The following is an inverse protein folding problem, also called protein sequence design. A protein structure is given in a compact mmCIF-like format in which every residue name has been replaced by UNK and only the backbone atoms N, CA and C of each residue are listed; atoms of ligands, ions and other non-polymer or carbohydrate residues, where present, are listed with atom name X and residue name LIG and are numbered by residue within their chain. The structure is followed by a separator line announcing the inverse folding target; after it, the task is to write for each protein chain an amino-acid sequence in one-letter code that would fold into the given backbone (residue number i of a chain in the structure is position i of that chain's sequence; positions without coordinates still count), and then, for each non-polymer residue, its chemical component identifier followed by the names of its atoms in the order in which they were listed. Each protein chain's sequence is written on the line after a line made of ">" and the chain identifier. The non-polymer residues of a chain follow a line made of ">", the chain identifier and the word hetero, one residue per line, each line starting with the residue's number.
data_IF_189343464091
#
_entry.id   IF_189343464091
#
_cell.length_a   1.000
_cell.length_b   1.000
_cell.length_c   1.000
_cell.angle_alpha   90.00
_cell.angle_beta   90.00
_cell.angle_gamma   90.00
#
_symmetry.space_group_name_H-M   'P 1'
#
loop_
_entity.id
_entity.type
_entity.pdbx_description
1 polymer ?
#
# COMPACT_ATOMS: atom_id res chain seq x y z
N UNK A 1 22.88 -1.10 6.09
CA UNK A 1 21.61 -0.86 6.78
C UNK A 1 20.81 -1.90 7.11
N UNK A 2 20.13 -2.47 8.56
CA UNK A 2 19.30 -3.24 8.37
C UNK A 2 18.13 -3.27 7.48
N UNK A 3 17.70 -4.13 6.91
CA UNK A 3 16.37 -4.10 5.73
C UNK A 3 15.16 -3.99 7.00
N UNK A 4 15.18 -4.53 7.50
CA UNK A 4 14.24 -5.08 8.96
C UNK A 4 14.23 -3.06 9.72
N UNK A 5 14.97 -2.81 10.26
CA UNK A 5 14.82 -1.87 10.50
C UNK A 5 14.41 -0.10 9.63
N UNK A 6 14.59 -0.66 8.67
CA UNK A 6 14.03 0.72 7.10
C UNK A 6 12.63 0.53 6.92
N UNK A 7 12.34 -0.91 6.94
CA UNK A 7 11.30 -1.50 7.09
C UNK A 7 10.39 -0.68 7.98
N UNK A 8 11.01 -1.54 9.73
CA UNK A 8 9.61 -0.69 10.41
C UNK A 8 9.61 0.54 10.38
N UNK A 9 10.47 1.79 10.22
CA UNK A 9 10.72 3.18 9.31
C UNK A 9 9.42 3.28 8.66
N UNK A 10 9.38 2.48 7.88
CA UNK A 10 8.30 2.45 6.83
C UNK A 10 7.04 2.73 7.00
N UNK A 11 7.23 1.52 8.25
CA UNK A 11 5.21 1.09 8.63
C UNK A 11 4.61 2.15 9.80
N UNK A 12 5.74 2.90 10.57
CA UNK A 12 5.50 3.49 11.21
C UNK A 12 4.91 4.93 10.95
N UNK A 13 5.95 5.42 9.79
CA UNK A 13 6.00 6.90 9.14
C UNK A 13 4.77 7.16 9.31
N UNK A 14 4.46 8.23 10.22
CA UNK A 14 2.97 9.01 10.31
C UNK A 14 2.26 9.95 9.51
N UNK A 15 3.79 10.67 8.49
CA UNK A 15 3.01 11.96 7.86
C UNK A 15 3.55 11.75 6.35
N UNK A 16 2.63 12.51 5.07
CA UNK A 16 3.09 12.00 3.66
C UNK A 16 3.99 12.15 3.41
N UNK A 17 5.07 13.10 3.83
CA UNK A 17 6.82 13.46 3.56
C UNK A 17 7.20 12.24 4.29
N UNK A 18 6.92 11.74 5.54
CA UNK A 18 7.99 10.69 6.01
C UNK A 18 7.81 9.49 5.58
N UNK A 19 6.48 9.13 5.01
CA UNK A 19 6.22 7.66 4.62
C UNK A 19 7.24 7.52 3.29
N UNK A 20 7.06 8.77 1.99
CA UNK A 20 7.48 9.05 1.44
C UNK A 20 9.44 8.81 1.44
N UNK A 21 9.51 8.91 2.16
CA UNK A 21 11.33 9.33 2.54
C UNK A 21 11.47 7.87 3.02
N UNK A 22 10.86 7.16 3.69
CA UNK A 22 11.02 6.23 4.29
C UNK A 22 11.30 5.24 3.31
N UNK A 23 10.18 5.23 2.37
CA UNK A 23 9.57 4.00 1.37
C UNK A 23 10.89 4.26 0.37
N UNK A 24 11.50 5.24 0.31
CA UNK A 24 12.80 5.65 -0.74
C UNK A 24 13.84 5.28 -0.41
N UNK A 25 13.65 4.93 0.98
CA UNK A 25 15.17 4.78 2.00
C UNK A 25 15.27 3.34 2.03
N UNK A 26 13.97 2.70 2.02
CA UNK A 26 13.83 1.11 2.00
C UNK A 26 13.81 0.14 0.25
N UNK A 27 13.87 1.10 -0.74
CA UNK A 27 13.78 1.03 -1.90
C UNK A 27 15.39 1.02 -2.03
N UNK A 28 16.08 1.82 -1.35
CA UNK A 28 17.40 2.03 -1.80
C UNK A 28 18.48 0.96 -1.11
N UNK A 29 17.83 0.39 0.01
CA UNK A 29 18.42 -0.73 0.91
C UNK A 29 18.38 -1.65 0.32
N UNK A 30 17.09 -2.13 -0.37
CA UNK A 30 17.17 -3.24 -0.59
C UNK A 30 17.46 -2.91 -2.50
N UNK A 31 17.98 -2.30 -3.23
CA UNK A 31 18.75 -2.56 -4.69
C UNK A 31 17.50 -2.66 -5.27
N UNK A 32 16.28 -1.50 -5.16
CA UNK A 32 14.90 -1.46 -5.57
C UNK A 32 14.65 -0.26 -6.64
N UNK A 33 14.42 0.04 -8.04
CA UNK A 33 14.04 1.17 -8.57
C UNK A 33 12.61 1.44 -7.99
N UNK A 34 12.16 2.04 -7.37
CA UNK A 34 10.91 2.79 -7.23
C UNK A 34 9.96 3.54 -8.24
N UNK A 35 10.72 3.53 -9.45
CA UNK A 35 10.32 4.09 -11.02
C UNK A 35 9.62 3.18 -11.43
N UNK A 36 10.39 1.86 -11.34
CA UNK A 36 9.62 0.97 -12.19
C UNK A 36 8.51 0.00 -11.27
N UNK A 37 7.36 0.85 -11.72
CA UNK A 37 6.03 0.32 -11.00
C UNK A 37 5.64 -0.81 -11.34
N UNK A 38 6.36 -1.86 -12.23
CA UNK A 38 5.98 -3.26 -12.54
C UNK A 38 6.71 -4.28 -11.75
N UNK A 39 7.81 -3.63 -11.33
CA UNK A 39 8.48 -4.60 -10.60
C UNK A 39 8.54 -4.34 -9.27
N UNK A 40 8.50 -3.14 -8.45
CA UNK A 40 8.52 -2.73 -7.32
C UNK A 40 8.31 -3.76 -6.56
N UNK A 41 6.73 -4.47 -6.76
CA UNK A 41 6.15 -5.17 -5.58
C UNK A 41 6.85 -6.30 -5.35
N UNK A 42 6.76 -7.19 -6.66
CA UNK A 42 7.87 -8.52 -6.60
C UNK A 42 9.53 -8.67 -6.32
N UNK A 43 10.04 -7.26 -5.65
CA UNK A 43 11.07 -7.33 -5.17
C UNK A 43 10.94 -6.90 -4.33
N UNK A 44 9.76 -6.26 -3.64
CA UNK A 44 9.48 -5.82 -1.91
C UNK A 44 8.95 -7.04 -1.33
N UNK A 45 8.43 -7.84 -1.87
CA UNK A 45 7.61 -9.46 -1.36
C UNK A 45 8.89 -10.48 -0.93
N UNK A 46 10.13 -10.33 -1.59
CA UNK A 46 11.19 -10.75 -1.08
C UNK A 46 12.26 -10.31 0.01
N UNK A 47 11.74 -9.87 0.42
CA UNK A 47 12.27 -9.00 1.43
C UNK A 47 12.54 -10.41 2.88
N UNK A 48 13.51 -10.51 3.32
CA UNK A 48 13.93 -11.16 4.70
C UNK A 48 13.58 -10.67 6.05
N UNK A 49 12.07 -10.02 6.29
CA UNK A 49 11.89 -9.58 7.49
C UNK A 49 10.58 -9.93 7.94
N UNK A 50 10.54 -10.77 9.14
CA UNK A 50 8.80 -11.25 9.74
C UNK A 50 7.82 -10.32 9.35
N UNK A 51 8.23 -9.16 9.68
CA UNK A 51 7.18 -7.84 9.55
C UNK A 51 6.70 -7.83 8.27
N UNK A 52 7.75 -7.52 7.72
CA UNK A 52 7.32 -7.34 6.11
C UNK A 52 6.37 -8.85 5.02
N UNK A 53 6.81 -10.30 5.22
CA UNK A 53 6.48 -11.35 5.29
C UNK A 53 5.37 -11.05 5.73
N UNK A 54 4.88 -11.16 6.80
CA UNK A 54 3.51 -10.64 7.24
C UNK A 54 2.75 -10.10 6.31
N UNK A 55 3.00 -8.81 6.22
CA UNK A 55 2.80 -7.62 5.04
C UNK A 55 2.18 -8.56 3.88
N UNK A 56 3.20 -8.36 3.11
CA UNK A 56 3.28 -9.47 1.93
C UNK A 56 2.56 -10.72 1.97
N UNK A 57 2.45 -11.33 2.83
CA UNK A 57 1.29 -12.67 2.67
C UNK A 57 0.09 -12.28 2.62
N UNK A 58 -0.58 -10.92 2.96
CA UNK A 58 -1.64 -10.72 2.88
C UNK A 58 -1.79 -9.72 1.69
N UNK A 59 -0.83 -9.00 0.97
CA UNK A 59 -1.15 -8.32 -0.02
C UNK A 59 -0.96 -9.70 -1.62
N UNK A 60 -0.28 -11.12 -1.55
CA UNK A 60 -0.01 -11.73 -1.76
C UNK A 60 -1.40 -12.48 -2.35
N UNK A 61 -2.28 -12.88 -1.10
CA UNK A 61 -3.41 -13.06 -1.34
C UNK A 61 -4.45 -12.59 -2.20
N UNK A 62 -4.77 -11.55 -2.24
CA UNK A 62 -4.84 -10.46 -3.15
C UNK A 62 -4.83 -10.63 -4.46
N UNK A 63 -3.64 -10.18 -4.70
CA UNK A 63 -2.68 -9.77 -5.68
C UNK A 63 -2.94 -11.32 -6.59
N UNK A 64 -3.02 -12.45 -6.49
CA UNK A 64 -3.23 -13.95 -6.57
C UNK A 64 -4.38 -14.09 -7.05
N UNK A 65 -5.76 -13.22 -6.86
CA UNK A 65 -7.08 -13.30 -7.28
C UNK A 65 -7.39 -13.60 -8.55
N UNK A 66 -8.38 -14.29 -9.02
CA UNK A 66 -8.76 -14.82 -10.24
C UNK A 66 -8.87 -13.66 -11.09
N UNK A 67 -9.64 -12.95 -10.72
CA UNK A 67 -9.81 -11.31 -11.61
C UNK A 67 -8.78 -10.25 -12.02
N UNK A 68 -7.89 -10.65 -11.21
CA UNK A 68 -6.50 -10.12 -11.43
C UNK A 68 -5.50 -10.67 -12.95
N UNK A 69 -6.35 -11.77 -13.09
CA UNK A 69 -5.85 -12.84 -14.35
C UNK A 69 -3.84 -12.81 -14.29
N UNK A 70 -3.44 -13.34 -13.01
CA UNK A 70 -2.01 -12.69 -13.04
C UNK A 70 -1.06 -11.56 -13.93
N UNK A 71 -2.15 -10.55 -13.27
CA UNK A 71 -1.70 -9.17 -13.58
C UNK A 71 -1.71 -9.34 -14.62
N UNK A 72 -2.81 -9.84 -15.56
CA UNK A 72 -2.44 -9.55 -17.43
C UNK A 72 -4.02 -8.51 -18.34
N UNK A 73 -4.52 -8.44 -16.75
CA UNK A 73 -6.45 -7.39 -16.89
C UNK A 73 -5.63 -6.60 -17.58
N UNK A 74 -5.01 -5.88 -16.77
CA UNK A 74 -4.63 -4.07 -17.20
C UNK A 74 -3.49 -3.86 -17.63
N UNK A 75 -2.59 -5.25 -18.46
CA UNK A 75 -1.30 -4.92 -18.35
C UNK A 75 -0.38 -3.97 -19.69
N UNK A 76 -1.73 -3.48 -20.79
CA UNK A 76 -1.27 -2.24 -21.43
C UNK A 76 -2.10 -1.20 -21.40
N UNK A 77 -2.76 -0.88 -20.07
CA UNK A 77 -3.65 0.48 -19.32
C UNK A 77 -2.45 0.93 -19.09
N UNK A 78 -2.66 2.22 -19.12
CA UNK A 78 -2.02 3.44 -17.87
C UNK A 78 -3.15 4.33 -17.85
N UNK A 79 -3.14 4.32 -15.99
CA UNK A 79 -3.90 4.68 -15.44
C UNK A 79 -3.50 6.15 -14.34
N UNK A 80 -4.32 7.31 -15.28
CA UNK A 80 -4.11 8.64 -14.23
C UNK A 80 -4.78 8.93 -13.36
N UNK A 81 -3.97 8.99 -12.34
CA UNK A 81 -4.91 8.97 -10.58
C UNK A 81 -5.15 10.48 -10.74
N UNK A 82 -5.97 11.16 -9.83
CA UNK A 82 -6.22 12.52 -9.97
C UNK A 82 -6.82 12.91 -8.42
N UNK A 83 -5.79 12.77 -7.48
CA UNK A 83 -6.28 13.53 -5.81
C UNK A 83 -5.84 11.80 -5.15
N UNK A 84 -5.07 12.13 -4.09
CA UNK A 84 -4.68 11.10 -2.85
C UNK A 84 -5.48 11.08 -1.76
N UNK A 85 -6.99 11.19 -2.29
CA UNK A 85 -8.15 10.66 -1.15
C UNK A 85 -7.64 9.07 -0.94
N UNK A 86 -8.73 8.61 0.25
CA UNK A 86 -9.26 7.14 0.22
C UNK A 86 -9.59 6.85 -0.86
N UNK A 87 -10.70 6.92 -1.61
CA UNK A 87 -10.59 6.80 -2.94
C UNK A 87 -9.98 6.55 -4.30
N UNK A 88 -9.14 7.88 -4.35
CA UNK A 88 -8.33 7.80 -5.64
C UNK A 88 -7.41 6.93 -5.29
N UNK A 89 -6.87 6.74 -3.62
CA UNK A 89 -5.73 5.51 -3.86
C UNK A 89 -6.11 4.18 -3.77
N UNK A 90 -7.26 4.12 -2.88
CA UNK A 90 -7.85 2.17 -3.21
C UNK A 90 -7.93 2.29 -4.87
N UNK A 91 -8.52 2.66 -5.33
CA UNK A 91 -8.47 2.96 -7.04
C UNK A 91 -7.35 2.59 -7.66
N UNK A 92 -6.23 3.46 -6.88
CA UNK A 92 -4.89 3.18 -7.67
C UNK A 92 -4.46 1.51 -7.38
N UNK A 93 -4.77 0.89 -6.56
CA UNK A 93 -4.50 -0.01 -5.81
C UNK A 93 -4.83 -1.55 -6.36
N UNK A 94 -6.23 -1.07 -6.85
CA UNK A 94 -7.15 -2.41 -7.37
C UNK A 94 -6.31 -1.88 -9.09
N UNK A 95 -5.97 -0.82 -9.84
CA UNK A 95 -5.48 -0.43 -10.76
C UNK A 95 -3.90 -1.39 -10.88
N UNK A 96 -3.31 -1.36 -10.20
CA UNK A 96 -1.84 -1.69 -10.07
C UNK A 96 -2.01 -3.89 -9.75
N UNK A 97 -2.82 -3.63 -8.72
CA UNK A 97 -3.24 -4.92 -8.63
C UNK A 97 -3.87 -5.78 -10.22
N UNK A 98 -4.54 -5.74 -10.92
CA UNK A 98 -4.90 -5.97 -12.81
C UNK A 98 -3.36 -5.34 -13.48
N UNK A 99 -2.13 -5.17 -12.92
CA UNK A 99 -1.13 -4.91 -13.73
C UNK A 99 -1.36 -3.68 -14.61
N UNK A 100 -1.94 -2.61 -14.27
CA UNK A 100 -1.62 -1.44 -15.01
C UNK A 100 -0.24 -0.94 -14.54
N UNK A 101 0.12 0.34 -15.12
CA UNK A 101 0.98 1.25 -15.21
C UNK A 101 0.13 2.50 -14.54
N UNK A 102 0.32 2.70 -12.97
CA UNK A 102 -0.26 3.69 -12.35
C UNK A 102 0.52 4.82 -12.22
N UNK A 103 -0.13 6.23 -12.43
CA UNK A 103 0.18 7.43 -12.05
C UNK A 103 -0.50 7.89 -11.08
N UNK A 104 0.05 8.34 -9.91
CA UNK A 104 -0.90 9.34 -9.42
C UNK A 104 -0.32 10.54 -9.05
N UNK A 105 -1.46 11.53 -9.02
CA UNK A 105 -1.02 13.48 -8.66
C UNK A 105 -1.50 13.74 -7.71
N UNK A 106 -1.47 14.28 -6.34
CA UNK A 106 -1.94 14.76 -5.47
C UNK A 106 -1.25 16.51 -5.11
N UNK A 107 -2.16 17.35 -5.41
CA UNK A 107 -2.01 18.40 -5.21
C UNK A 107 -1.40 19.47 -3.20
N UNK A 108 -1.43 18.18 -2.65
CA UNK A 108 -1.15 18.00 -1.00
C UNK A 108 0.15 17.77 -1.28
N UNK A 109 1.05 18.23 -0.15
CA UNK A 109 2.14 17.24 0.38
C UNK A 109 1.75 16.81 1.95
N UNK A 110 0.45 16.51 2.36
CA UNK A 110 -0.01 16.23 3.92
C UNK A 110 -1.74 15.90 3.45
N UNK A 111 -1.43 14.73 4.75
CA UNK A 111 -2.94 14.64 5.22
C UNK A 111 -3.11 14.85 6.47
N UNK A 112 -3.86 16.04 6.58
CA UNK A 112 -4.43 16.82 7.34
C UNK A 112 -5.88 16.97 8.42
N UNK A 113 -6.58 16.21 7.85
CA UNK A 113 -8.11 15.84 8.04
C UNK A 113 -8.25 14.95 9.43
N UNK A 114 -8.90 15.37 10.56
CA UNK A 114 -9.07 14.88 11.62
C UNK A 114 -10.11 14.33 11.62
N UNK A 115 -11.44 14.35 10.74
CA UNK A 115 -12.54 13.94 10.55
C UNK A 115 -12.59 12.84 10.28
N UNK A 116 -13.50 12.19 11.56
CA UNK A 116 -13.71 10.52 10.88
C UNK A 116 -14.81 9.83 10.21
N UNK A 117 -14.26 9.02 9.82
CA UNK A 117 -15.32 8.28 8.69
C UNK A 117 -16.10 7.06 9.39
N UNK A 118 -17.27 6.71 9.17
CA UNK A 118 -17.93 5.73 9.58
C UNK A 118 -17.56 4.63 8.11
N UNK A 119 -17.23 3.06 9.03
CA UNK A 119 -16.89 2.21 8.01
C UNK A 119 -17.83 0.66 7.75
N UNK A 120 -18.35 0.49 7.08
CA UNK A 120 -19.19 -1.03 6.84
C UNK A 120 -18.49 -1.89 6.91
N UNK A 121 -18.88 -2.93 7.18
CA UNK A 121 -18.14 -4.48 7.47
C UNK A 121 -17.15 -5.01 6.22
N UNK A 122 -17.64 -4.13 4.96
CA UNK A 122 -17.16 -4.96 3.85
C UNK A 122 -15.90 -4.29 3.79
N UNK A 123 -16.05 -2.89 4.32
CA UNK A 123 -14.73 -1.94 4.19
C UNK A 123 -13.86 -2.28 4.89
N UNK A 124 -14.04 -2.53 6.39
CA UNK A 124 -13.09 -2.88 7.02
C UNK A 124 -12.51 -4.31 7.08
N UNK A 125 -12.96 -5.61 6.22
CA UNK A 125 -12.40 -6.22 5.98
C UNK A 125 -11.37 -6.20 4.77
N UNK A 126 -11.66 -5.29 3.54
CA UNK A 126 -11.44 -5.35 2.93
C UNK A 126 -9.52 -4.32 3.47
N UNK A 127 -9.65 -3.37 4.23
CA UNK A 127 -8.53 -2.83 4.73
C UNK A 127 -7.88 -4.22 5.89
N UNK A 128 -8.15 -4.68 6.51
CA UNK A 128 -7.62 -5.50 6.59
C UNK A 128 -6.98 -6.66 6.34
N UNK A 129 -7.86 -6.62 4.87
CA UNK A 129 -7.50 -7.58 3.71
C UNK A 129 -5.65 -7.01 3.29
N UNK A 130 -5.53 -5.36 3.39
CA UNK A 130 -4.49 -4.68 2.83
C UNK A 130 -3.48 -4.49 3.88
N UNK A 131 -3.47 -5.07 5.12
CA UNK A 131 -2.82 -5.03 5.90
C UNK A 131 -2.96 -3.56 6.94
N UNK A 132 -3.91 -2.99 6.95
CA UNK A 132 -4.04 -2.29 7.79
C UNK A 132 -3.90 -2.09 9.46
N UNK A 133 -3.93 -3.05 9.83
CA UNK A 133 -3.54 -3.35 11.03
C UNK A 133 -1.65 -3.20 11.14
N UNK A 134 -1.04 -3.39 10.20
CA UNK A 134 0.22 -3.44 10.38
C UNK A 134 0.86 -2.13 10.72
N UNK A 135 -0.09 -1.50 9.53
CA UNK A 135 0.39 0.41 9.47
C UNK A 135 -0.65 1.09 10.33
N UNK A 136 -1.25 0.55 10.97
CA UNK A 136 -2.26 1.20 12.16
C UNK A 136 -2.97 0.11 13.19
N UNK A 137 -1.92 -0.25 14.10
CA UNK A 137 -2.48 -1.63 14.63
C UNK A 137 -3.37 -1.23 15.44
N UNK A 138 -4.04 0.40 15.75
CA UNK A 138 -5.55 0.32 16.31
C UNK A 138 -6.66 0.42 15.61
N UNK A 139 -6.24 0.25 14.41
CA UNK A 139 -7.26 -0.12 13.48
C UNK A 139 -8.66 -1.37 13.74
N UNK A 140 -9.28 -0.63 13.97
CA UNK A 140 -10.94 -1.76 14.32
C UNK A 140 -10.85 -2.57 15.70
N UNK A 141 -10.13 -1.85 16.10
CA UNK A 141 -10.24 -3.01 17.44
C UNK A 141 -11.29 -3.03 18.25
N UNK A 142 -11.55 -4.22 18.71
CA UNK A 142 -13.02 -4.47 19.28
C UNK A 142 -14.23 -3.96 18.02
N UNK A 143 -15.12 -3.41 18.80
CA UNK A 143 -16.46 -2.66 18.12
C UNK A 143 -16.38 -1.61 17.53
N UNK A 144 -14.43 -0.85 17.25
CA UNK A 144 -14.86 0.69 16.82
C UNK A 144 -15.32 0.03 14.57
N UNK A 145 -15.71 0.97 14.26
CA UNK A 145 -16.07 0.88 13.11
C UNK A 145 -15.74 1.96 12.29
N UNK A 146 -14.85 2.91 12.74
CA UNK A 146 -14.62 4.02 12.09
C UNK A 146 -13.31 4.14 11.69
N UNK A 147 -12.84 5.37 11.22
CA UNK A 147 -10.89 5.44 10.96
C UNK A 147 -11.02 7.23 11.18
#
# INVERSE_FOLDING_TARGET
>A
MDTGAVFENFVTASTFRSIQNAFYQLCIVADIDPSDSVNVYKKLRLLDDWKAQKLFKLLDKKWELAEYKKQKAGERLNVFVIGAGPCGLRAAIECALLGSRVVLVEQRDRFSRNNVLHLWEFVIQDLKSLGAKIFYPKFCTGSIEHI
#
